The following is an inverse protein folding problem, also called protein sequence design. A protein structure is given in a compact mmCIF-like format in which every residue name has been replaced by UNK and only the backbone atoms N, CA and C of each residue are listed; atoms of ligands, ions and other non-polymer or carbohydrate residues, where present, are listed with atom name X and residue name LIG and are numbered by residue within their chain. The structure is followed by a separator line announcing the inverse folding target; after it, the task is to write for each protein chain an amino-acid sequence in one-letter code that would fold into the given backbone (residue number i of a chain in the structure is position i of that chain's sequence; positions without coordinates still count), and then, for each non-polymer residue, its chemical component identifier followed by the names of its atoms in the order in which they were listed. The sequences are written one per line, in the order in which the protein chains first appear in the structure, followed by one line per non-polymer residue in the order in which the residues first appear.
data_IF_223227178984
#
_entry.id   IF_223227178984
#
_cell.length_a   1.000
_cell.length_b   1.000
_cell.length_c   1.000
_cell.angle_alpha   90.00
_cell.angle_beta   90.00
_cell.angle_gamma   90.00
#
_symmetry.space_group_name_H-M   'P 1'
#
loop_
_entity.id
_entity.type
_entity.pdbx_description
1 polymer ?
#
# COMPACT_ATOMS: atom_id res chain seq x y z
N UNK A 1 -13.14 8.89 -16.78
CA UNK A 1 -11.67 9.28 -15.99
C UNK A 1 -11.22 9.86 -15.00
N UNK A 2 -10.56 8.96 -13.69
CA UNK A 2 -10.64 9.61 -12.91
C UNK A 2 -9.32 9.33 -12.48
N UNK A 3 -8.34 10.35 -11.73
CA UNK A 3 -7.35 10.79 -11.29
C UNK A 3 -6.90 10.71 -9.77
N UNK A 4 -6.30 10.62 -8.84
CA UNK A 4 -6.30 10.64 -7.67
C UNK A 4 -4.56 10.78 -7.18
N UNK A 5 -3.83 12.22 -7.02
CA UNK A 5 -2.69 12.53 -6.66
C UNK A 5 -2.50 12.61 -5.09
N UNK A 6 -1.65 11.75 -4.46
CA UNK A 6 -1.27 11.56 -3.15
C UNK A 6 0.02 12.37 -2.85
N UNK A 7 0.86 12.99 -1.98
CA UNK A 7 1.82 13.21 -1.55
C UNK A 7 2.02 12.08 -0.71
N UNK A 8 3.48 11.45 -0.84
CA UNK A 8 4.02 10.17 0.58
C UNK A 8 5.28 11.46 1.32
N UNK A 9 4.69 11.40 2.79
CA UNK A 9 5.22 12.22 3.30
C UNK A 9 6.47 10.96 4.77
N UNK A 10 7.85 11.23 4.62
CA UNK A 10 8.50 10.29 5.75
C UNK A 10 8.06 11.19 7.07
N UNK A 11 7.52 10.85 7.62
CA UNK A 11 7.31 11.45 9.37
C UNK A 11 8.22 10.53 10.12
N UNK A 12 9.16 11.44 10.79
CA UNK A 12 9.64 10.56 12.56
C UNK A 12 9.00 10.64 13.44
N UNK A 13 8.17 9.63 12.91
CA UNK A 13 6.98 8.93 14.00
C UNK A 13 7.24 8.88 15.72
N UNK A 14 8.44 8.49 15.62
CA UNK A 14 9.43 7.78 16.62
C UNK A 14 8.56 7.86 18.39
N UNK A 15 8.37 9.08 18.54
CA UNK A 15 7.73 10.10 19.82
C UNK A 15 6.45 10.16 19.63
N UNK A 16 5.57 9.87 18.04
CA UNK A 16 4.05 10.24 18.38
C UNK A 16 3.42 8.62 18.06
N UNK A 17 3.95 7.70 17.88
CA UNK A 17 3.31 6.23 18.04
C UNK A 17 2.74 5.97 18.75
N UNK A 18 3.08 6.34 20.48
CA UNK A 18 2.86 5.80 21.56
C UNK A 18 1.20 6.08 21.57
N UNK A 19 0.70 7.80 21.24
CA UNK A 19 0.07 8.35 21.02
C UNK A 19 -0.88 8.35 20.06
N UNK A 20 -1.00 7.81 18.83
CA UNK A 20 -1.43 7.39 17.92
C UNK A 20 -2.45 6.77 17.75
N UNK A 21 -3.48 6.33 17.45
CA UNK A 21 -4.30 5.82 17.55
C UNK A 21 -4.47 4.49 16.75
N UNK A 22 -3.36 4.09 15.97
CA UNK A 22 -2.59 3.45 15.46
C UNK A 22 -1.57 2.31 15.99
N UNK A 23 -1.85 1.00 15.62
CA UNK A 23 -0.91 0.24 16.55
C UNK A 23 -0.26 -0.89 15.11
N UNK A 24 1.15 -0.40 14.95
CA UNK A 24 1.73 -1.69 13.91
C UNK A 24 2.18 -2.61 15.25
N UNK A 25 2.24 -4.25 14.37
CA UNK A 25 3.09 -5.45 15.35
C UNK A 25 4.21 -4.70 15.10
N UNK A 26 4.94 -4.28 14.31
CA UNK A 26 6.75 -4.75 13.86
C UNK A 26 6.91 -3.07 12.59
N UNK A 27 8.22 -2.65 13.31
CA UNK A 27 8.71 -1.37 12.30
C UNK A 27 8.81 -1.89 10.82
N UNK A 28 8.35 -1.05 10.18
CA UNK A 28 8.83 -1.86 8.37
C UNK A 28 10.44 -1.75 8.32
N UNK A 29 10.91 -2.59 7.81
CA UNK A 29 12.49 -3.07 7.54
C UNK A 29 12.93 -1.85 6.00
N UNK A 30 11.67 -1.92 4.99
CA UNK A 30 11.99 -1.61 4.04
C UNK A 30 12.09 -0.19 4.19
N UNK A 31 12.96 0.49 3.85
CA UNK A 31 12.75 2.13 3.42
C UNK A 31 11.99 3.03 2.63
N UNK A 32 11.50 3.59 2.82
CA UNK A 32 10.40 4.37 1.23
C UNK A 32 10.50 5.87 1.36
N UNK A 33 11.46 6.52 0.23
CA UNK A 33 11.72 7.98 0.09
C UNK A 33 10.27 8.70 0.16
N UNK A 34 9.82 10.08 0.41
CA UNK A 34 9.31 10.78 0.59
C UNK A 34 9.26 11.30 -0.64
N UNK A 35 7.60 11.36 -1.29
CA UNK A 35 7.67 11.41 -2.84
C UNK A 35 6.41 11.45 -3.12
N UNK A 36 5.29 11.56 -4.30
CA UNK A 36 4.37 11.17 -5.18
C UNK A 36 3.55 9.62 -5.39
N UNK A 37 2.37 10.11 -5.00
CA UNK A 37 1.65 8.79 -5.52
C UNK A 37 0.62 9.17 -6.68
N UNK A 38 0.52 8.63 -7.87
CA UNK A 38 -1.06 8.90 -8.61
C UNK A 38 -1.49 7.47 -9.03
N UNK A 39 -2.99 8.02 -9.11
CA UNK A 39 -3.44 6.54 -8.97
C UNK A 39 -4.69 7.29 -10.48
N UNK A 40 -4.92 6.53 -11.62
CA UNK A 40 -5.01 6.53 -12.68
C UNK A 40 -6.36 5.36 -13.11
N UNK A 41 -7.38 5.65 -13.31
CA UNK A 41 -8.76 4.95 -13.55
C UNK A 41 -9.32 5.03 -14.74
N UNK A 42 -9.19 4.91 -15.67
CA UNK A 42 -9.93 4.89 -16.78
C UNK A 42 -11.06 4.02 -17.23
N UNK A 43 -12.19 4.33 -18.05
CA UNK A 43 -13.25 4.00 -18.05
C UNK A 43 -13.20 3.39 -19.43
N UNK A 44 -14.33 2.02 -19.23
CA UNK A 44 -13.95 1.17 -20.89
C UNK A 44 -13.98 1.82 -21.78
N UNK A 45 -12.65 1.56 -22.63
CA UNK A 45 -12.43 2.48 -24.05
C UNK A 45 -13.16 0.88 -24.95
N UNK A 46 -14.04 0.93 -25.39
CA UNK A 46 -14.22 0.12 -26.78
C UNK A 46 -14.33 -1.58 -26.30
N UNK A 47 -15.24 -1.51 -24.96
CA UNK A 47 -15.20 -2.87 -25.07
C UNK A 47 -14.12 -3.86 -24.17
N UNK A 48 -13.20 -2.84 -23.70
CA UNK A 48 -11.66 -3.56 -23.00
C UNK A 48 -12.31 -3.20 -21.07
N UNK A 49 -11.95 -4.02 -20.37
CA UNK A 49 -12.08 -3.63 -18.67
C UNK A 49 -11.51 -2.38 -18.63
N UNK A 50 -11.92 -1.94 -17.13
CA UNK A 50 -11.27 -0.99 -16.30
C UNK A 50 -9.70 -1.06 -16.55
N UNK A 51 -8.96 0.22 -16.48
CA UNK A 51 -7.65 0.00 -16.59
C UNK A 51 -7.54 0.67 -15.19
N UNK A 52 -6.32 0.20 -14.74
CA UNK A 52 -5.75 0.74 -13.33
C UNK A 52 -4.60 1.58 -13.19
N UNK A 53 -3.96 2.02 -13.37
CA UNK A 53 -2.42 2.19 -13.02
C UNK A 53 -2.38 3.29 -11.67
N UNK A 54 -1.90 2.97 -11.35
CA UNK A 54 -0.86 3.24 -9.39
C UNK A 54 0.62 3.20 -10.11
N UNK A 55 1.19 4.51 -9.64
CA UNK A 55 2.47 5.48 -9.67
C UNK A 55 2.73 5.65 -8.69
N UNK A 56 3.74 5.32 -7.99
CA UNK A 56 4.48 5.90 -6.66
C UNK A 56 6.06 6.02 -6.90
N UNK A 57 6.83 6.92 -6.97
CA UNK A 57 7.65 7.50 -6.98
C UNK A 57 8.70 8.40 -5.76
N UNK A 58 9.49 8.32 -5.01
CA UNK A 58 9.87 9.10 -4.27
C UNK A 58 11.92 9.42 -4.58
N UNK A 59 12.24 10.64 -3.80
CA UNK A 59 13.33 11.20 -3.73
C UNK A 59 14.12 10.02 -3.06
N UNK A 60 15.60 9.72 -4.16
CA UNK A 60 16.42 9.01 -3.64
C UNK A 60 17.31 9.31 -2.50
N UNK A 61 16.78 9.53 -1.42
CA UNK A 61 17.67 9.64 0.02
C UNK A 61 17.98 8.45 0.79
N UNK A 62 19.34 8.43 0.31
CA UNK A 62 19.87 7.30 1.34
C UNK A 62 20.15 7.86 2.91
N UNK A 63 19.92 8.84 3.42
CA UNK A 63 20.23 9.24 4.55
C UNK A 63 19.23 9.17 5.91
N UNK A 64 19.62 8.91 6.86
CA UNK A 64 18.63 8.59 8.19
C UNK A 64 17.77 7.70 8.09
N UNK A 65 17.90 6.42 7.36
CA UNK A 65 17.14 5.27 7.49
C UNK A 65 16.50 5.00 8.88
N UNK A 66 15.11 4.54 8.97
CA UNK A 66 14.19 4.53 9.93
C UNK A 66 14.69 3.26 10.87
N UNK A 67 14.76 1.98 9.22
CA UNK A 67 15.50 0.89 10.11
C UNK A 67 17.32 0.36 9.32
N UNK A 68 17.74 0.34 9.94
CA UNK A 68 19.11 -0.21 9.35
C UNK A 68 19.36 -1.79 10.63
N UNK A 69 19.79 -2.45 9.67
CA UNK A 69 20.78 -3.58 9.89
C UNK A 69 22.10 -3.36 10.65
N UNK A 70 22.84 -4.65 10.68
CA UNK A 70 24.19 -4.47 11.41
C UNK A 70 24.75 -3.69 12.74
N UNK A 71 26.09 -3.87 13.10
CA UNK A 71 26.97 -2.93 13.81
C UNK A 71 26.75 -1.76 13.20
N UNK A 72 27.20 -0.36 14.25
CA UNK A 72 27.26 0.95 13.64
C UNK A 72 28.40 1.22 12.66
N UNK A 73 29.41 0.37 12.68
CA UNK A 73 30.62 0.70 11.73
C UNK A 73 30.34 -0.73 10.60
N UNK A 74 29.46 -1.21 10.34
CA UNK A 74 29.08 -2.18 9.13
C UNK A 74 27.41 -2.27 8.68
N UNK A 75 26.88 -1.04 9.09
CA UNK A 75 25.39 -0.57 9.49
C UNK A 75 24.86 -0.97 7.86
N UNK A 76 23.53 -1.54 7.50
CA UNK A 76 23.10 -1.19 6.21
C UNK A 76 21.66 -0.89 6.12
N UNK A 77 21.44 -0.67 5.28
CA UNK A 77 19.40 -0.70 5.05
C UNK A 77 19.44 -0.90 3.55
N UNK A 78 17.79 -1.26 3.14
CA UNK A 78 17.39 -1.11 1.97
C UNK A 78 16.27 -0.02 1.98
N UNK A 79 16.39 0.30 0.37
CA UNK A 79 15.53 1.09 0.04
C UNK A 79 14.38 1.02 -0.93
N UNK A 80 13.08 1.57 -0.97
CA UNK A 80 12.43 1.22 -2.45
C UNK A 80 11.46 2.78 -2.60
N UNK A 81 12.45 3.29 -3.98
CA UNK A 81 11.72 4.37 -4.59
C UNK A 81 10.69 4.25 -5.69
N UNK A 82 10.56 3.47 -5.86
CA UNK A 82 9.77 3.72 -7.16
C UNK A 82 8.78 2.16 -7.36
N UNK A 83 7.77 2.10 -7.39
CA UNK A 83 6.46 1.45 -7.24
C UNK A 83 5.33 1.17 -8.14
N UNK A 84 5.24 0.64 -9.21
CA UNK A 84 4.17 0.79 -9.90
C UNK A 84 2.97 -0.85 -10.02
N UNK A 85 1.89 -0.26 -10.60
CA UNK A 85 0.78 -1.36 -10.68
C UNK A 85 0.13 -1.11 -11.84
N UNK A 86 -0.62 -1.97 -12.92
CA UNK A 86 -0.93 -2.03 -14.21
C UNK A 86 -2.05 -3.17 -14.09
N UNK A 87 -3.24 -2.54 -13.81
CA UNK A 87 -4.00 -3.66 -13.40
C UNK A 87 -5.52 -3.49 -14.47
N UNK A 88 -6.20 -4.58 -14.99
CA UNK A 88 -7.94 -4.81 -15.66
C UNK A 88 -8.30 -5.19 -14.66
N UNK A 89 -9.70 -4.24 -14.31
CA UNK A 89 -10.61 -4.54 -13.53
C UNK A 89 -11.91 -5.53 -14.18
N UNK A 90 -11.99 -6.29 -13.35
CA UNK A 90 -13.95 -7.07 -13.79
C UNK A 90 -14.68 -7.17 -12.59
N UNK A 91 -15.83 -5.88 -13.33
CA UNK A 91 -16.53 -6.29 -12.27
C UNK A 91 -17.69 -7.60 -11.77
N UNK A 92 -18.30 -8.63 -11.18
CA UNK A 92 -19.32 -9.21 -10.87
C UNK A 92 -20.50 -8.14 -11.37
N UNK A 93 -20.57 -7.48 -10.83
CA UNK A 93 -22.13 -6.61 -10.66
C UNK A 93 -21.68 -5.29 -10.89
N UNK A 94 -22.27 -4.99 -12.17
CA UNK A 94 -22.36 -3.42 -12.99
C UNK A 94 -23.33 -2.52 -12.18
N UNK A 95 -24.64 -3.16 -11.72
CA UNK A 95 -25.64 -2.31 -11.26
C UNK A 95 -25.28 -1.63 -9.81
N UNK A 96 -25.50 -0.39 -9.83
CA UNK A 96 -24.81 0.14 -8.81
C UNK A 96 -26.13 0.69 -7.66
N UNK A 97 -27.07 -0.32 -7.74
CA UNK A 97 -28.60 -0.53 -7.00
C UNK A 97 -28.07 -1.60 -5.72
N UNK A 98 -27.12 -2.49 -6.09
CA UNK A 98 -26.85 -3.04 -5.33
C UNK A 98 -26.21 -3.34 -4.04
N UNK A 99 -26.23 -3.28 -3.02
CA UNK A 99 -25.90 -3.38 -1.77
C UNK A 99 -24.68 -4.12 -1.81
N UNK A 100 -24.11 -4.88 -2.78
CA UNK A 100 -22.24 -5.95 -2.63
C UNK A 100 -22.26 -5.67 -3.70
N UNK A 101 -20.96 -5.25 -3.74
CA UNK A 101 -20.11 -4.73 -4.95
C UNK A 101 -18.80 -5.34 -4.90
N UNK A 102 -18.83 -6.54 -6.45
CA UNK A 102 -17.64 -7.13 -5.98
C UNK A 102 -16.42 -6.94 -7.50
N UNK A 103 -15.13 -6.67 -7.37
CA UNK A 103 -14.49 -6.45 -8.04
C UNK A 103 -12.75 -7.00 -8.20
N UNK A 104 -12.64 -7.89 -9.17
CA UNK A 104 -11.03 -8.74 -9.26
C UNK A 104 -10.64 -7.66 -10.26
N UNK A 105 -9.38 -6.97 -9.77
CA UNK A 105 -8.26 -6.86 -10.46
C UNK A 105 -6.91 -7.79 -10.79
N UNK A 106 -6.93 -7.76 -12.39
CA UNK A 106 -5.36 -9.16 -12.58
C UNK A 106 -4.48 -7.69 -13.50
N UNK A 107 -3.17 -8.23 -13.25
CA UNK A 107 -2.16 -7.30 -13.46
C UNK A 107 -1.42 -7.70 -13.84
N UNK A 108 0.14 -6.50 -13.70
CA UNK A 108 1.51 -6.91 -13.21
C UNK A 108 1.32 -5.55 -12.50
N UNK A 109 2.79 -5.63 -11.44
CA UNK A 109 3.13 -4.81 -11.04
C UNK A 109 4.53 -4.58 -10.72
N UNK A 110 5.44 -3.62 -10.57
CA UNK A 110 6.78 -3.84 -10.11
C UNK A 110 7.19 -2.73 -9.34
N UNK A 111 8.34 -3.08 -8.27
CA UNK A 111 9.14 -2.23 -7.26
C UNK A 111 10.03 -2.51 -7.19
N UNK A 112 11.55 -1.28 -6.66
CA UNK A 112 12.82 -1.70 -6.77
C UNK A 112 13.09 -1.79 -4.99
N UNK A 113 14.04 -2.34 -4.85
CA UNK A 113 15.00 -2.11 -3.51
C UNK A 113 16.68 -2.15 -3.51
N UNK A 114 16.81 -0.91 -3.54
CA UNK A 114 17.99 -0.76 -3.26
C UNK A 114 18.78 -0.85 -1.83
N UNK A 115 19.88 -1.66 -2.02
CA UNK A 115 20.61 -1.61 -0.54
C UNK A 115 21.55 -0.60 -0.52
N UNK A 116 22.05 -0.26 0.52
CA UNK A 116 22.89 1.21 1.42
C UNK A 116 23.35 0.31 2.40
N UNK A 117 25.26 0.28 2.34
CA UNK A 117 26.02 0.13 3.29
C UNK A 117 26.92 1.31 3.60
N UNK A 118 26.34 1.59 4.95
CA UNK A 118 27.36 2.94 5.28
C UNK A 118 28.70 2.61 6.10
N UNK A 119 29.65 1.94 5.34
CA UNK A 119 31.22 2.07 6.38
C UNK A 119 31.83 2.76 4.98
N UNK A 120 32.70 3.40 5.61
CA UNK A 120 33.41 4.58 4.88
C UNK A 120 32.71 4.98 3.72
N UNK A 121 31.54 5.49 3.98
CA UNK A 121 31.06 6.08 2.85
C UNK A 121 29.66 5.56 2.82
N UNK A 122 29.05 6.06 1.84
CA UNK A 122 27.30 5.52 1.33
C UNK A 122 27.70 4.74 0.16
N UNK A 123 27.78 3.41 0.17
CA UNK A 123 27.74 2.54 -1.21
C UNK A 123 26.16 1.96 -1.44
N UNK A 124 25.86 2.03 -2.22
CA UNK A 124 24.45 1.29 -2.97
C UNK A 124 24.89 0.87 -4.10
N UNK A 125 23.29 -0.22 -3.98
CA UNK A 125 23.47 -1.28 -4.87
C UNK A 125 21.83 -1.48 -5.44
N UNK A 126 21.20 -1.94 -6.65
CA UNK A 126 19.90 -2.36 -6.97
C UNK A 126 19.78 -3.90 -6.50
N UNK A 127 19.26 -4.42 -5.70
CA UNK A 127 18.93 -5.95 -5.06
C UNK A 127 17.68 -6.42 -5.48
N UNK A 128 17.09 -5.75 -5.95
CA UNK A 128 16.21 -6.04 -6.78
C UNK A 128 15.03 -5.67 -7.72
N UNK A 129 14.63 -5.17 -8.59
CA UNK A 129 13.50 -5.16 -9.69
C UNK A 129 13.41 -5.75 -10.69
N UNK A 130 11.97 -6.24 -10.23
CA UNK A 130 11.34 -7.48 -11.08
C UNK A 130 10.03 -6.68 -11.19
N UNK A 131 9.11 -7.55 -12.16
CA UNK A 131 7.84 -7.53 -12.60
C UNK A 131 7.30 -8.67 -12.45
N UNK A 132 6.15 -8.74 -11.48
CA UNK A 132 5.44 -9.67 -11.06
C UNK A 132 3.90 -9.60 -11.48
N UNK A 133 3.46 -10.62 -11.05
CA UNK A 133 1.30 -10.63 -10.97
C UNK A 133 0.93 -10.24 -10.04
N UNK A 134 0.34 -8.96 -10.34
CA UNK A 134 -0.80 -8.76 -9.02
C UNK A 134 -2.40 -9.02 -9.51
N UNK A 135 -2.81 -9.42 -8.55
CA UNK A 135 -4.09 -9.91 -7.98
C UNK A 135 -4.67 -9.04 -6.74
N UNK A 136 -5.84 -8.55 -6.95
CA UNK A 136 -6.51 -7.75 -6.17
C UNK A 136 -8.23 -7.92 -6.20
N UNK A 137 -8.56 -8.73 -4.90
CA UNK A 137 -9.84 -8.94 -4.86
C UNK A 137 -10.80 -7.80 -4.21
N UNK A 138 -11.48 -7.17 -4.14
CA UNK A 138 -12.50 -6.24 -3.45
C UNK A 138 -13.69 -6.33 -3.65
N UNK A 139 -14.30 -6.18 -2.39
CA UNK A 139 -16.06 -6.14 -1.70
C UNK A 139 -16.03 -5.12 -1.42
N UNK A 140 -17.04 -4.14 -1.68
CA UNK A 140 -17.31 -3.06 -0.83
C UNK A 140 -19.32 -3.16 -0.46
N UNK A 141 -19.34 -3.19 0.85
CA UNK A 141 -20.83 -3.52 1.25
C UNK A 141 -21.38 -1.41 0.82
N UNK A 142 -22.07 -1.41 0.44
CA UNK A 142 -22.92 0.18 0.05
C UNK A 142 -24.21 0.30 0.13
N UNK A 143 -24.94 -0.26 1.51
CA UNK A 143 -26.68 -0.07 1.53
C UNK A 143 -26.84 1.59 0.99
N UNK A 144 -27.99 1.21 0.57
CA UNK A 144 -28.72 2.31 -0.10
C UNK A 144 -27.70 3.92 -0.61
N UNK A 145 -26.40 3.17 -1.15
CA UNK A 145 -25.58 3.93 -1.98
C UNK A 145 -24.57 5.12 -0.56
N UNK A 146 -24.90 4.33 0.94
CA UNK A 146 -24.03 4.53 1.89
C UNK A 146 -23.13 3.55 2.12
N UNK A 147 -21.82 3.74 1.89
CA UNK A 147 -20.59 2.88 2.08
C UNK A 147 -20.23 3.03 3.53
N UNK A 148 -20.84 0.88 3.77
CA UNK A 148 -20.74 0.89 5.39
C UNK A 148 -19.03 0.15 5.69
N UNK A 149 -18.95 -0.66 4.54
CA UNK A 149 -17.48 -1.31 4.53
C UNK A 149 -17.04 -2.18 3.61
N UNK A 150 -15.37 -2.16 3.47
CA UNK A 150 -15.04 -2.49 2.45
C UNK A 150 -13.93 -3.95 3.16
N UNK A 151 -13.50 -4.78 2.11
CA UNK A 151 -12.61 -5.90 2.48
C UNK A 151 -11.67 -5.64 1.02
N UNK A 152 -10.48 -6.08 0.89
CA UNK A 152 -9.68 -6.24 -0.29
C UNK A 152 -8.32 -7.43 0.30
N UNK A 153 -8.24 -7.77 -0.69
CA UNK A 153 -7.27 -9.70 -0.66
C UNK A 153 -6.16 -8.86 -2.02
N UNK A 154 -5.03 -8.16 -1.69
CA UNK A 154 -4.20 -8.42 -2.80
C UNK A 154 -2.92 -9.65 -2.59
N UNK A 155 -2.66 -9.96 -4.06
CA UNK A 155 -1.52 -11.13 -4.04
C UNK A 155 -0.30 -10.21 -4.64
N UNK A 156 0.28 -10.13 -3.98
CA UNK A 156 1.73 -9.40 -5.25
C UNK A 156 3.03 -9.77 -4.68
N UNK A 157 4.33 -10.31 -5.51
CA UNK A 157 5.36 -10.71 -5.29
C UNK A 157 5.49 -11.99 -4.22
N UNK A 158 4.09 -12.90 -4.38
CA UNK A 158 3.78 -14.02 -3.38
C UNK A 158 3.60 -13.90 -1.93
N UNK A 159 3.17 -12.01 -1.76
CA UNK A 159 2.86 -11.69 -0.57
C UNK A 159 1.20 -11.24 -0.18
N UNK A 160 0.62 -12.03 1.02
CA UNK A 160 -0.97 -12.15 0.84
C UNK A 160 -0.98 -10.72 1.54
N UNK A 161 -2.20 -9.48 1.27
CA UNK A 161 -2.02 -8.79 1.80
C UNK A 161 -4.07 -8.66 2.72
N UNK A 162 -4.43 -8.40 3.15
CA UNK A 162 -5.78 -8.31 3.70
C UNK A 162 -6.09 -6.96 4.37
N UNK A 163 -6.73 -5.65 3.53
CA UNK A 163 -7.00 -4.65 4.18
C UNK A 163 -8.70 -5.06 4.44
N UNK A 164 -9.34 -4.49 5.82
CA UNK A 164 -10.11 -4.13 6.08
C UNK A 164 -10.80 -2.64 6.47
N UNK A 165 -11.87 -1.92 6.37
CA UNK A 165 -12.61 -0.72 7.03
C UNK A 165 -14.06 -0.96 6.88
N UNK A 166 -14.14 -0.58 7.93
CA UNK A 166 -15.69 -0.22 8.71
C UNK A 166 -15.85 1.16 9.26
N UNK A 167 -16.93 2.21 8.75
CA UNK A 167 -17.93 3.11 8.65
C UNK A 167 -18.80 3.23 10.24
N UNK A 168 -17.41 3.82 11.15
CA UNK A 168 -18.10 3.88 12.79
C UNK A 168 -18.97 4.97 12.70
N UNK A 169 -18.76 6.60 12.05
CA UNK A 169 -19.67 7.58 12.43
C UNK A 169 -19.48 8.01 11.07
N UNK A 170 -20.39 8.75 10.75
CA UNK A 170 -20.63 9.96 9.92
C UNK A 170 -20.97 11.01 10.52
N UNK A 171 -20.97 12.16 10.64
CA UNK A 171 -21.08 13.53 11.12
C UNK A 171 -21.32 14.34 9.40
N UNK A 172 -22.69 14.95 9.71
CA UNK A 172 -22.73 15.66 8.52
C UNK A 172 -21.85 17.23 8.72
N UNK A 173 -21.92 17.75 7.43
CA UNK A 173 -22.07 17.61 6.40
C UNK A 173 -21.15 16.45 5.17
N UNK A 174 -19.76 16.04 5.88
CA UNK A 174 -19.05 15.39 5.21
C UNK A 174 -17.67 14.99 5.82
N UNK A 175 -18.16 14.60 7.46
CA UNK A 175 -17.16 13.24 8.04
C UNK A 175 -16.90 12.23 8.26
N UNK A 176 -16.43 11.43 8.03
CA UNK A 176 -16.34 9.67 8.33
C UNK A 176 -15.25 9.49 9.33
N UNK A 177 -15.40 8.53 10.55
CA UNK A 177 -14.83 7.74 11.00
C UNK A 177 -14.91 6.35 10.49
N UNK A 178 -13.96 5.80 10.24
CA UNK A 178 -13.71 4.50 10.07
C UNK A 178 -12.55 3.84 10.75
N UNK A 179 -12.90 2.35 11.24
CA UNK A 179 -12.40 1.38 11.74
C UNK A 179 -11.07 0.91 10.86
N UNK A 180 -10.25 0.63 10.33
CA UNK A 180 -8.98 0.05 9.21
C UNK A 180 -8.70 -0.92 9.87
N UNK A 181 -8.34 -1.99 9.69
CA UNK A 181 -7.22 -2.65 9.77
C UNK A 181 -6.60 -3.89 8.25
N UNK A 182 -5.37 -3.63 8.39
CA UNK A 182 -4.55 -4.52 7.44
C UNK A 182 -3.42 -5.61 7.73
N UNK A 183 -3.32 -6.60 7.59
CA UNK A 183 -2.69 -7.38 7.58
C UNK A 183 -2.18 -8.16 6.15
N UNK A 184 -0.51 -8.29 6.46
CA UNK A 184 0.72 -8.45 5.75
C UNK A 184 0.99 -9.78 6.11
N UNK A 185 0.88 -11.08 5.31
CA UNK A 185 1.48 -12.42 5.10
C UNK A 185 3.21 -12.48 4.88
N UNK A 186 3.77 -13.31 5.44
CA UNK A 186 4.95 -13.61 4.31
C UNK A 186 4.60 -14.33 3.60
N UNK A 187 5.74 -14.61 2.89
CA UNK A 187 5.47 -14.50 0.96
C UNK A 187 5.35 -16.02 0.83
N UNK A 188 4.49 -16.58 0.37
CA UNK A 188 3.86 -17.83 0.18
C UNK A 188 4.50 -18.69 -0.36
N UNK A 189 5.32 -18.53 -1.56
CA UNK A 189 5.90 -19.27 -2.57
C UNK A 189 6.94 -18.56 -2.78
N UNK A 190 8.11 -18.13 -1.78
CA UNK A 190 9.61 -18.22 -1.80
C UNK A 190 9.75 -17.50 -0.43
N UNK A 191 11.19 -17.47 -0.01
CA UNK A 191 11.78 -17.02 1.15
C UNK A 191 11.08 -15.41 1.42
N UNK A 192 11.13 -15.34 2.76
CA UNK A 192 11.46 -13.50 3.01
C UNK A 192 12.76 -13.02 3.00
N UNK A 193 12.82 -11.92 2.29
CA UNK A 193 13.31 -11.32 2.28
C UNK A 193 14.13 -10.48 3.64
N UNK A 194 15.26 -10.24 3.40
CA UNK A 194 15.87 -9.29 4.33
C UNK A 194 15.22 -7.91 4.99
N UNK A 195 14.61 -7.28 3.86
CA UNK A 195 14.03 -6.11 4.07
C UNK A 195 12.28 -6.02 4.26
N UNK A 196 11.93 -7.52 4.53
CA UNK A 196 10.81 -7.74 5.05
C UNK A 196 10.14 -8.21 6.34
N UNK A 197 9.11 -7.96 6.77
CA UNK A 197 8.60 -8.51 7.89
C UNK A 197 8.36 -9.65 7.78
N UNK A 198 8.27 -10.80 8.68
CA UNK A 198 7.94 -12.61 8.39
C UNK A 198 6.31 -11.88 7.89
N UNK A 199 5.97 -10.87 9.50
CA UNK A 199 4.06 -11.15 9.06
C UNK A 199 3.84 -9.23 9.74
N UNK A 200 3.15 -8.72 9.23
CA UNK A 200 2.96 -7.25 9.79
C UNK A 200 1.09 -6.42 9.78
N UNK A 201 0.66 -6.39 11.19
CA UNK A 201 -0.74 -5.87 11.12
C UNK A 201 -0.56 -4.39 12.06
N UNK A 202 -1.19 -3.56 11.05
CA UNK A 202 -1.92 -2.29 11.23
C UNK A 202 -3.21 -2.24 11.80
N UNK A 203 -3.68 -1.97 12.60
CA UNK A 203 -5.10 -1.54 12.96
C UNK A 203 -4.92 -0.01 13.16
N UNK A 204 -6.48 0.75 13.25
CA UNK A 204 -6.46 2.26 13.83
C UNK A 204 -7.65 2.51 13.27
N UNK A 205 -7.87 4.30 13.38
CA UNK A 205 -9.29 5.31 13.13
C UNK A 205 -8.71 5.86 12.11
N UNK A 206 -9.36 5.89 10.77
CA UNK A 206 -9.35 6.59 9.83
C UNK A 206 -9.89 8.42 9.81
N UNK A 207 -9.92 9.31 9.93
CA UNK A 207 -10.80 9.85 9.67
C UNK A 207 -10.80 10.15 8.22
N UNK A 208 -11.87 10.52 7.27
CA UNK A 208 -12.10 11.41 5.62
C UNK A 208 -12.85 12.48 5.78
N UNK A 209 -12.48 13.34 5.58
CA UNK A 209 -12.81 14.72 4.85
C UNK A 209 -13.60 14.71 3.86
N UNK A 210 -14.95 14.72 3.20
CA UNK A 210 -14.69 14.69 1.66
C UNK A 210 -15.72 13.11 1.57
N UNK A 211 -16.63 13.31 -0.04
CA UNK A 211 -17.36 12.87 -0.17
C UNK A 211 -16.32 11.67 -1.27
#
# INVERSE_FOLDING_TARGET
MDATMMGRFRLNTGGLVPYLPFMFSDKPRLNVGGGVEIKLSTTRIFGLPFLNFYFASGTEDYNNPYFTFGKADSSYAYFSFTQWFAAMSFYWNTNQERNLRMRIDVGLGRYDVSKAVYYKGTHTSLVFNRFQPYIKLYMNFVPKGNELFAAKIRLFDSVLKFDFWLQLLKLAPAHAFRFYASYIASPLFRKTHEWENQKSTMIGIIYRFGF
#
